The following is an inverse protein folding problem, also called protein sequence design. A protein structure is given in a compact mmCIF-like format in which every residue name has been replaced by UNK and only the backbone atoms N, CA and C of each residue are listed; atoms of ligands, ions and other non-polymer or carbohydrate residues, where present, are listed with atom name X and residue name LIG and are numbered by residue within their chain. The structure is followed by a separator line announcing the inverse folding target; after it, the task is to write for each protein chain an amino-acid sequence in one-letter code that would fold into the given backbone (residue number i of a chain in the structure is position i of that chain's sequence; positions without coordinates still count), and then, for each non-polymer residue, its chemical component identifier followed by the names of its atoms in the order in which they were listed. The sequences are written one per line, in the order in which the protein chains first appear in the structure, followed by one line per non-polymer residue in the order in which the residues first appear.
data_IF_374752947449
#
_entry.id   IF_374752947449
#
_cell.length_a   1.000
_cell.length_b   1.000
_cell.length_c   1.000
_cell.angle_alpha   90.00
_cell.angle_beta   90.00
_cell.angle_gamma   90.00
#
_symmetry.space_group_name_H-M   'P 1'
#
loop_
_entity.id
_entity.type
_entity.pdbx_description
1 polymer ?
#
# COMPACT_ATOMS: atom_id res chain seq x y z
N UNK A 1 -9.43 29.79 -4.74
CA UNK A 1 -8.51 29.81 -3.41
C UNK A 1 -8.32 31.05 -2.77
N UNK A 2 -9.15 30.54 -1.72
CA UNK A 2 -8.57 31.39 -0.14
C UNK A 2 -7.75 30.90 0.39
N UNK A 3 -6.55 31.09 -0.30
CA UNK A 3 -5.08 30.63 0.73
C UNK A 3 -4.97 31.72 1.62
N UNK A 4 -5.47 32.40 2.72
CA UNK A 4 -5.02 32.92 3.73
C UNK A 4 -4.30 32.65 4.94
N UNK A 5 -3.14 32.83 4.68
CA UNK A 5 -2.26 33.03 6.11
C UNK A 5 -2.96 33.90 6.78
N UNK A 6 -4.01 33.73 7.36
CA UNK A 6 -4.98 35.18 8.02
C UNK A 6 -6.12 34.71 9.15
N UNK A 7 -6.24 35.16 10.50
CA UNK A 7 -6.92 34.42 11.04
C UNK A 7 -8.42 34.47 11.26
N UNK A 8 -9.01 33.64 10.04
CA UNK A 8 -10.37 33.55 9.91
C UNK A 8 -10.85 32.46 8.96
N UNK A 9 -11.70 31.83 9.67
CA UNK A 9 -12.64 30.82 8.70
C UNK A 9 -12.18 30.96 7.49
N UNK A 10 -12.28 29.72 6.14
CA UNK A 10 -12.00 29.91 4.64
C UNK A 10 -13.14 31.01 4.25
N UNK A 11 -14.59 30.67 5.06
CA UNK A 11 -15.36 30.83 4.70
C UNK A 11 -16.78 31.48 5.85
N UNK A 12 -17.18 32.58 6.00
CA UNK A 12 -18.59 32.64 6.92
C UNK A 12 -19.36 33.54 6.71
N UNK A 13 -20.36 32.58 6.93
CA UNK A 13 -21.74 33.58 6.57
C UNK A 13 -23.16 33.21 6.82
N UNK A 14 -23.95 34.03 7.09
CA UNK A 14 -25.25 34.21 7.76
C UNK A 14 -26.26 33.47 6.73
N UNK A 15 -26.39 33.34 5.33
CA UNK A 15 -26.68 33.56 4.26
C UNK A 15 -26.13 32.03 3.40
N UNK A 16 -26.77 31.73 2.43
CA UNK A 16 -26.39 30.04 1.80
C UNK A 16 -24.98 30.17 1.05
N UNK A 17 -24.00 29.26 1.39
CA UNK A 17 -23.09 28.97 0.48
C UNK A 17 -22.91 28.37 -0.44
N UNK A 18 -22.55 28.13 -1.75
CA UNK A 18 -22.25 27.65 -2.51
C UNK A 18 -20.55 27.37 -3.38
N UNK A 19 -20.02 26.52 -3.01
CA UNK A 19 -18.75 26.40 -3.48
C UNK A 19 -18.32 25.23 -4.59
N UNK A 20 -17.77 25.56 -6.07
CA UNK A 20 -17.89 24.58 -6.87
C UNK A 20 -16.52 24.78 -7.37
N UNK A 21 -16.27 23.63 -7.79
CA UNK A 21 -14.66 22.70 -8.27
C UNK A 21 -13.76 24.38 -7.89
N UNK A 22 -13.41 24.02 -5.94
CA UNK A 22 -12.66 24.66 -5.76
C UNK A 22 -12.04 24.16 -4.20
N UNK A 23 -10.67 24.92 -4.23
CA UNK A 23 -10.14 24.35 -3.00
C UNK A 23 -10.13 25.24 -1.82
N UNK A 24 -10.49 24.93 -0.85
CA UNK A 24 -10.02 25.92 0.38
C UNK A 24 -9.32 25.05 1.61
N UNK A 25 -8.06 25.26 1.45
CA UNK A 25 -7.29 24.80 2.21
C UNK A 25 -5.93 25.75 3.00
N UNK A 26 -5.18 25.21 3.86
CA UNK A 26 -4.74 25.58 5.01
C UNK A 26 -5.01 26.81 5.73
N UNK A 27 -6.17 26.82 5.96
CA UNK A 27 -6.67 27.81 6.96
C UNK A 27 -6.84 27.67 8.58
N UNK A 28 -6.89 28.75 9.52
CA UNK A 28 -6.75 28.23 10.55
C UNK A 28 -6.58 29.53 11.36
N UNK A 29 -7.09 29.37 12.38
CA UNK A 29 -7.84 30.90 13.32
C UNK A 29 -7.73 30.71 14.65
N UNK A 30 -8.37 29.78 15.28
CA UNK A 30 -8.94 29.49 16.81
C UNK A 30 -10.48 29.99 16.65
N UNK A 31 -10.60 30.10 15.50
CA UNK A 31 -12.50 30.23 15.17
C UNK A 31 -12.90 29.31 15.35
N UNK A 32 -14.35 28.88 15.59
CA UNK A 32 -15.10 27.55 15.74
C UNK A 32 -14.84 26.55 14.62
N UNK A 33 -14.54 26.86 13.29
CA UNK A 33 -14.07 26.43 12.23
C UNK A 33 -13.33 27.00 11.33
N UNK A 34 -12.40 25.77 10.87
CA UNK A 34 -11.46 26.19 9.98
C UNK A 34 -11.33 26.64 8.49
N UNK A 35 -12.75 25.64 7.58
CA UNK A 35 -13.28 25.80 6.56
C UNK A 35 -14.12 26.30 6.33
N UNK A 36 -15.41 26.07 6.45
CA UNK A 36 -16.51 27.15 5.96
C UNK A 36 -17.37 27.13 7.40
N UNK A 37 -18.41 27.99 7.65
CA UNK A 37 -19.42 28.01 8.69
C UNK A 37 -20.22 28.79 7.67
N UNK A 38 -21.74 28.35 7.44
CA UNK A 38 -22.97 29.04 7.56
C UNK A 38 -23.97 28.07 8.34
N UNK A 39 -24.73 29.67 8.73
CA UNK A 39 -25.95 29.48 9.62
C UNK A 39 -27.34 29.21 8.88
N UNK A 40 -26.98 29.10 7.40
CA UNK A 40 -27.86 28.57 6.27
C UNK A 40 -27.16 27.33 5.31
N UNK A 41 -28.05 27.01 4.52
CA UNK A 41 -27.33 25.75 3.85
C UNK A 41 -26.22 26.40 3.19
N UNK A 42 -25.56 24.81 2.94
CA UNK A 42 -24.02 24.47 2.53
C UNK A 42 -24.22 23.84 1.34
N UNK A 43 -23.65 24.28 -0.12
CA UNK A 43 -23.58 23.26 -1.44
C UNK A 43 -22.28 23.20 -1.53
N UNK A 44 -21.39 22.31 -1.71
CA UNK A 44 -20.27 22.07 -2.43
C UNK A 44 -20.38 20.55 -3.40
N UNK A 45 -19.70 21.29 -4.98
CA UNK A 45 -19.39 20.60 -5.72
C UNK A 45 -18.53 20.35 -6.39
N UNK A 46 -17.98 19.11 -6.72
CA UNK A 46 -16.28 18.96 -7.53
C UNK A 46 -15.28 19.60 -6.72
N UNK A 47 -15.13 19.42 -5.46
CA UNK A 47 -14.25 20.50 -4.76
C UNK A 47 -13.60 19.81 -3.59
N UNK A 48 -12.48 20.64 -3.03
CA UNK A 48 -11.55 19.85 -2.27
C UNK A 48 -11.72 21.10 -0.75
N UNK A 49 -11.59 20.31 0.66
CA UNK A 49 -11.64 21.17 1.74
C UNK A 49 -10.19 20.45 2.54
N UNK A 50 -9.43 21.14 2.47
CA UNK A 50 -8.03 20.33 3.05
C UNK A 50 -7.14 21.23 3.58
N UNK A 51 -6.47 20.28 4.68
CA UNK A 51 -5.41 20.55 5.82
C UNK A 51 -5.71 22.16 6.49
N UNK A 52 -7.67 22.32 6.74
CA UNK A 52 -7.83 23.32 7.31
C UNK A 52 -8.07 22.85 9.07
N UNK A 53 -7.89 24.24 10.07
CA UNK A 53 -7.69 23.71 11.44
C UNK A 53 -8.81 24.91 11.83
N UNK A 54 -9.01 24.10 12.41
CA UNK A 54 -10.12 25.16 14.03
C UNK A 54 -11.06 24.30 15.18
N UNK A 55 -11.24 25.22 15.88
CA UNK A 55 -11.89 24.49 17.28
C UNK A 55 -13.44 24.14 17.76
N UNK A 56 -13.82 23.75 16.49
CA UNK A 56 -14.88 22.59 16.88
C UNK A 56 -14.97 21.91 15.26
N UNK A 57 -14.95 22.59 14.38
CA UNK A 57 -14.92 21.59 12.88
C UNK A 57 -13.56 21.86 12.26
N UNK A 58 -12.68 20.96 11.74
CA UNK A 58 -11.90 20.94 10.69
C UNK A 58 -11.92 22.02 9.61
N UNK A 59 -13.05 21.38 8.69
CA UNK A 59 -13.62 21.90 7.23
C UNK A 59 -14.46 22.50 7.60
N UNK A 60 -15.98 21.80 7.80
CA UNK A 60 -17.40 22.34 7.90
C UNK A 60 -17.52 22.71 8.82
N UNK A 61 -18.59 23.42 9.35
CA UNK A 61 -20.16 23.83 10.37
C UNK A 61 -21.24 24.56 9.22
N UNK A 62 -22.16 23.06 9.76
CA UNK A 62 -23.37 23.72 9.07
C UNK A 62 -24.48 24.14 9.99
N UNK A 63 -25.25 24.82 10.00
CA UNK A 63 -26.14 25.45 10.63
C UNK A 63 -27.60 24.87 10.34
N UNK A 64 -27.67 24.74 9.26
CA UNK A 64 -29.26 24.12 8.65
C UNK A 64 -28.92 22.52 7.87
N UNK A 65 -28.65 22.50 6.32
CA UNK A 65 -28.69 21.78 5.17
C UNK A 65 -27.20 21.47 4.87
N UNK A 66 -26.20 21.09 5.04
CA UNK A 66 -25.03 20.41 4.36
C UNK A 66 -25.40 19.63 2.76
N UNK A 67 -24.73 19.58 1.38
CA UNK A 67 -24.73 18.90 0.61
C UNK A 67 -23.41 18.70 0.26
N UNK A 68 -22.58 17.88 -0.26
CA UNK A 68 -21.27 17.76 -0.89
C UNK A 68 -21.63 16.57 -2.03
N UNK A 69 -21.12 17.16 -3.30
CA UNK A 69 -21.41 16.10 -4.57
C UNK A 69 -19.90 15.82 -4.69
N UNK A 70 -19.50 14.98 -5.33
CA UNK A 70 -17.81 14.49 -5.66
C UNK A 70 -16.67 15.35 -5.08
N UNK A 71 -17.34 15.63 -4.15
CA UNK A 71 -16.11 16.30 -2.78
C UNK A 71 -15.40 15.18 -2.19
N UNK A 72 -13.80 15.99 -2.18
CA UNK A 72 -12.66 15.47 -0.86
C UNK A 72 -12.93 16.60 -0.05
N UNK A 73 -12.56 15.79 1.41
CA UNK A 73 -12.56 16.59 2.43
C UNK A 73 -10.97 16.04 3.28
N UNK A 74 -9.43 16.57 3.49
CA UNK A 74 -8.59 15.97 3.63
C UNK A 74 -8.04 16.41 4.56
N UNK A 75 -7.14 15.93 5.93
CA UNK A 75 -6.26 16.63 6.54
C UNK A 75 -6.78 17.86 7.42
N UNK A 76 -7.90 18.18 7.37
CA UNK A 76 -8.51 18.54 8.27
C UNK A 76 -8.62 18.50 9.74
N UNK A 77 -8.24 19.60 10.67
CA UNK A 77 -7.75 19.34 11.87
C UNK A 77 -8.62 20.20 12.80
N UNK A 78 -9.38 19.03 14.19
CA UNK A 78 -10.51 19.71 15.30
C UNK A 78 -10.35 19.18 16.01
N UNK A 79 -10.43 19.65 17.51
CA UNK A 79 -10.75 18.49 18.54
C UNK A 79 -12.00 17.82 18.74
N UNK A 80 -12.81 18.33 18.15
CA UNK A 80 -14.50 17.77 18.03
C UNK A 80 -14.54 17.29 16.77
N UNK A 81 -14.72 17.46 15.86
CA UNK A 81 -15.36 17.43 14.19
C UNK A 81 -14.34 17.87 13.71
N UNK A 82 -12.82 15.84 13.56
CA UNK A 82 -11.81 17.06 12.78
C UNK A 82 -12.34 17.14 11.04
N UNK A 83 -13.76 16.90 10.51
CA UNK A 83 -14.41 17.68 9.47
C UNK A 83 -15.02 18.17 9.36
N UNK A 84 -16.36 17.19 9.24
CA UNK A 84 -17.90 17.97 9.48
C UNK A 84 -18.26 17.90 10.96
N UNK A 85 -18.96 19.11 10.97
CA UNK A 85 -19.91 19.53 12.16
C UNK A 85 -21.50 19.39 11.51
N UNK A 86 -22.27 18.35 11.67
CA UNK A 86 -23.82 19.10 10.80
C UNK A 86 -24.28 19.11 11.99
N UNK A 87 -24.88 20.01 12.73
CA UNK A 87 -25.15 20.52 14.24
C UNK A 87 -27.04 20.38 14.05
N UNK A 88 -27.64 20.62 12.40
CA UNK A 88 -28.92 20.56 12.37
C UNK A 88 -29.27 19.89 11.11
N UNK A 89 -30.54 19.89 10.97
CA UNK A 89 -30.89 19.59 9.52
C UNK A 89 -30.40 18.35 8.65
N UNK A 90 -30.51 18.18 7.63
CA UNK A 90 -29.61 17.14 7.32
C UNK A 90 -28.46 17.39 6.24
N UNK A 91 -27.59 16.55 6.50
CA UNK A 91 -26.00 16.80 5.49
C UNK A 91 -26.35 15.56 4.59
N UNK A 92 -26.31 15.70 3.84
CA UNK A 92 -26.04 14.66 2.08
C UNK A 92 -24.97 14.86 1.83
N UNK A 93 -24.05 13.43 1.78
CA UNK A 93 -22.83 13.01 1.37
C UNK A 93 -23.25 12.36 0.05
N UNK A 94 -22.62 12.73 -1.44
CA UNK A 94 -23.09 11.79 -2.15
C UNK A 94 -21.62 12.12 -3.14
N UNK A 95 -21.14 10.62 -3.28
CA UNK A 95 -19.63 11.11 -3.76
C UNK A 95 -18.63 11.63 -3.51
N UNK A 96 -18.38 11.18 -1.61
CA UNK A 96 -17.68 12.80 -1.19
C UNK A 96 -16.42 11.26 -1.02
N UNK A 97 -15.58 11.56 0.07
CA UNK A 97 -14.27 11.00 0.20
C UNK A 97 -13.97 11.77 1.61
N UNK A 98 -14.09 11.30 2.46
CA UNK A 98 -13.21 11.72 3.85
C UNK A 98 -12.36 10.96 4.69
N UNK A 99 -11.19 11.78 4.64
CA UNK A 99 -9.86 10.80 5.04
C UNK A 99 -8.86 11.74 5.55
N UNK A 100 -7.85 11.01 6.10
CA UNK A 100 -6.94 11.62 6.94
C UNK A 100 -7.33 13.23 7.72
N UNK A 101 -8.30 13.18 7.94
CA UNK A 101 -8.69 14.29 9.06
C UNK A 101 -8.28 13.71 10.19
N UNK A 102 -7.83 14.84 11.23
CA UNK A 102 -7.07 14.53 12.30
C UNK A 102 -7.81 14.90 13.55
N UNK A 103 -8.12 14.49 14.66
CA UNK A 103 -8.82 14.65 16.06
C UNK A 103 -7.43 15.29 16.64
N UNK A 104 -7.56 16.58 17.16
CA UNK A 104 -6.41 16.87 18.08
C UNK A 104 -6.88 16.73 18.92
N UNK A 105 -5.77 16.45 20.09
CA UNK A 105 -5.95 15.65 21.78
C UNK A 105 -5.83 16.80 22.29
N UNK A 106 -7.13 16.99 23.04
CA UNK A 106 -7.63 17.83 24.12
C UNK A 106 -7.58 17.16 25.37
N UNK A 107 -6.80 17.40 26.58
CA UNK A 107 -7.39 16.59 27.65
C UNK A 107 -8.60 17.55 28.52
N UNK A 108 -9.18 16.59 28.72
CA UNK A 108 -9.49 15.05 29.15
C UNK A 108 -10.46 15.15 27.22
N UNK A 109 -10.10 14.00 26.80
CA UNK A 109 -10.38 13.31 25.84
C UNK A 109 -11.89 13.75 25.31
N UNK A 110 -12.37 14.42 24.83
CA UNK A 110 -13.70 14.45 24.51
C UNK A 110 -14.32 13.08 24.05
N UNK A 111 -15.60 12.83 24.41
CA UNK A 111 -16.31 11.80 23.58
C UNK A 111 -17.11 11.86 22.26
N UNK A 112 -16.81 13.08 21.95
CA UNK A 112 -17.51 13.60 20.50
C UNK A 112 -16.55 13.82 19.73
N UNK A 113 -15.20 13.46 19.89
CA UNK A 113 -14.15 13.45 18.83
C UNK A 113 -14.37 12.39 17.83
N UNK A 114 -14.22 12.99 16.39
CA UNK A 114 -15.14 12.30 15.14
C UNK A 114 -14.59 13.09 14.03
N UNK A 115 -14.55 12.44 12.98
CA UNK A 115 -14.37 12.98 11.63
C UNK A 115 -15.60 13.51 11.23
N UNK A 116 -16.85 13.08 11.50
CA UNK A 116 -18.09 13.53 11.28
C UNK A 116 -19.07 13.55 12.64
N UNK A 117 -19.37 14.87 12.85
CA UNK A 117 -20.09 15.12 14.30
C UNK A 117 -21.66 15.62 13.72
N UNK A 118 -23.09 14.39 14.66
CA UNK A 118 -23.89 15.17 13.23
C UNK A 118 -24.55 15.37 15.02
N UNK A 119 -25.63 16.32 15.08
CA UNK A 119 -25.85 17.12 15.67
C UNK A 119 -25.27 18.34 16.78
N UNK A 120 -26.05 18.54 17.66
CA UNK A 120 -25.25 19.33 18.96
C UNK A 120 -25.72 19.01 20.31
N UNK A 121 -24.65 18.46 21.08
CA UNK A 121 -25.19 18.29 22.46
C UNK A 121 -25.09 19.75 23.16
N UNK A 122 -24.98 20.64 23.03
CA UNK A 122 -25.19 22.14 23.36
C UNK A 122 -26.36 22.26 22.87
N UNK A 123 -27.09 22.43 21.68
CA UNK A 123 -27.92 22.88 21.52
C UNK A 123 -28.84 21.61 20.45
N UNK A 124 -29.90 20.58 21.53
CA UNK A 124 -30.23 19.44 20.79
C UNK A 124 -31.22 19.78 19.80
N UNK A 125 -30.67 19.59 18.40
CA UNK A 125 -31.40 19.58 17.41
C UNK A 125 -30.83 18.28 16.32
N UNK A 126 -32.27 17.55 15.98
CA UNK A 126 -32.13 16.46 15.06
C UNK A 126 -31.25 16.70 14.08
N UNK A 127 -30.50 16.07 13.73
CA UNK A 127 -29.71 15.89 12.55
C UNK A 127 -29.66 14.51 12.11
N UNK A 128 -29.95 14.73 10.38
CA UNK A 128 -29.70 13.31 9.67
C UNK A 128 -28.59 13.51 8.81
N UNK A 129 -27.63 12.85 9.01
CA UNK A 129 -26.77 11.91 8.17
C UNK A 129 -27.32 11.61 6.95
N UNK A 130 -27.13 11.66 5.39
CA UNK A 130 -27.38 10.72 4.04
C UNK A 130 -26.35 10.39 3.74
N UNK A 131 -25.92 9.54 3.08
CA UNK A 131 -24.75 9.20 2.59
C UNK A 131 -25.04 8.37 1.51
N UNK A 132 -24.22 8.19 0.28
CA UNK A 132 -24.56 7.90 -1.00
C UNK A 132 -23.38 7.51 -1.26
N UNK A 133 -22.55 6.42 -2.20
CA UNK A 133 -21.42 6.20 -2.35
C UNK A 133 -20.14 6.99 -1.94
N UNK A 134 -20.28 6.71 -0.45
CA UNK A 134 -19.34 7.92 0.39
C UNK A 134 -18.28 7.20 1.02
N UNK A 135 -16.92 7.42 0.91
CA UNK A 135 -16.03 6.89 2.28
C UNK A 135 -16.02 7.99 3.39
N UNK A 136 -15.85 7.58 4.84
CA UNK A 136 -15.71 8.17 5.72
C UNK A 136 -14.57 7.24 6.71
N UNK A 137 -13.42 7.75 6.57
CA UNK A 137 -12.15 7.87 7.61
C UNK A 137 -12.57 8.08 9.05
N UNK A 138 -11.59 7.64 9.95
CA UNK A 138 -11.81 7.64 11.60
C UNK A 138 -10.20 8.95 11.50
N UNK A 139 -10.84 10.03 12.88
CA UNK A 139 -10.23 11.15 12.82
C UNK A 139 -9.23 10.74 13.01
N UNK A 140 -8.40 9.55 13.83
CA UNK A 140 -7.55 9.20 14.34
C UNK A 140 -7.46 7.76 14.73
N UNK A 141 -6.39 7.03 15.66
CA UNK A 141 -6.51 5.67 15.33
C UNK A 141 -7.13 5.67 16.66
N UNK A 142 -8.23 4.81 16.95
CA UNK A 142 -9.59 4.98 18.11
C UNK A 142 -10.16 5.65 18.53
N UNK A 143 -10.15 6.76 17.33
CA UNK A 143 -11.44 7.50 17.67
C UNK A 143 -12.56 7.28 16.19
N UNK A 144 -13.88 7.35 16.34
CA UNK A 144 -14.68 7.34 15.27
C UNK A 144 -14.78 8.16 13.95
N UNK A 145 -15.27 7.61 13.12
CA UNK A 145 -15.62 7.90 12.39
C UNK A 145 -16.26 9.04 11.93
N UNK A 146 -17.71 8.62 13.05
CA UNK A 146 -18.82 8.97 13.30
C UNK A 146 -19.06 8.79 14.73
N UNK A 147 -19.95 10.51 15.09
CA UNK A 147 -20.59 10.28 16.17
C UNK A 147 -21.74 10.93 15.97
N UNK A 148 -22.89 10.22 16.59
CA UNK A 148 -24.32 11.12 16.85
C UNK A 148 -23.88 11.82 18.04
N UNK A 149 -24.50 13.41 18.16
CA UNK A 149 -24.81 14.08 19.29
C UNK A 149 -24.92 14.07 20.41
N UNK A 150 -26.30 13.58 19.61
CA UNK A 150 -28.09 13.99 20.16
C UNK A 150 -29.12 12.89 19.97
N UNK A 151 -29.73 12.23 21.00
CA UNK A 151 -30.55 11.55 20.68
C UNK A 151 -31.92 11.58 19.62
N UNK A 152 -31.81 11.24 19.10
CA UNK A 152 -32.50 11.69 17.59
C UNK A 152 -32.12 12.07 16.49
N UNK A 153 -30.83 12.05 16.73
CA UNK A 153 -30.08 11.95 15.14
C UNK A 153 -30.01 10.91 14.69
N UNK A 154 -29.66 10.67 13.26
CA UNK A 154 -29.61 8.97 12.68
C UNK A 154 -28.42 9.53 11.45
N UNK A 155 -27.89 8.04 10.56
CA UNK A 155 -27.15 7.91 9.36
C UNK A 155 -28.21 7.43 8.72
N UNK A 156 -28.95 7.85 7.37
CA UNK A 156 -29.41 7.48 6.47
C UNK A 156 -28.23 6.65 5.60
N UNK A 157 -28.21 5.73 5.70
CA UNK A 157 -27.16 4.60 4.90
C UNK A 157 -28.33 4.19 3.14
N UNK A 158 -27.90 4.84 2.56
CA UNK A 158 -28.36 4.85 1.35
C UNK A 158 -27.60 3.72 0.20
N UNK A 159 -26.62 3.70 -0.45
CA UNK A 159 -25.96 2.62 -1.18
C UNK A 159 -24.30 2.89 -1.10
N UNK A 160 -23.84 1.88 -1.57
CA UNK A 160 -22.08 1.87 -1.30
C UNK A 160 -21.49 2.77 -0.74
N UNK A 161 -22.04 2.53 0.47
CA UNK A 161 -21.05 3.55 1.70
C UNK A 161 -19.95 2.84 1.91
N UNK A 162 -19.05 3.45 3.02
CA UNK A 162 -17.60 2.61 3.43
C UNK A 162 -17.61 3.64 4.35
N UNK A 163 -17.06 2.96 5.85
CA UNK A 163 -16.53 3.40 6.99
C UNK A 163 -14.81 3.02 7.02
N UNK A 164 -14.35 3.22 7.90
CA UNK A 164 -13.37 2.49 8.43
C UNK A 164 -13.07 2.09 9.56
N UNK A 165 -14.55 2.20 10.78
CA UNK A 165 -14.38 1.83 11.85
C UNK A 165 -15.59 1.26 12.72
N UNK A 166 -16.62 1.30 11.38
CA UNK A 166 -18.19 0.69 11.37
C UNK A 166 -19.26 1.49 12.46
N UNK A 167 -18.64 2.75 13.19
CA UNK A 167 -19.25 3.78 13.50
C UNK A 167 -20.53 4.47 13.12
N UNK A 168 -20.67 4.71 11.59
CA UNK A 168 -21.26 5.48 10.61
C UNK A 168 -22.60 4.89 10.94
N UNK A 169 -22.69 3.36 11.32
CA UNK A 169 -24.20 2.81 11.41
C UNK A 169 -24.58 2.55 9.77
N UNK A 170 -23.40 2.18 9.09
CA UNK A 170 -23.69 1.43 7.98
C UNK A 170 -24.66 0.01 7.49
N UNK A 171 -25.74 0.14 7.72
CA UNK A 171 -26.65 -0.84 6.99
C UNK A 171 -27.11 -1.37 6.22
N UNK A 172 -26.92 -0.78 5.03
CA UNK A 172 -27.20 -0.92 4.09
C UNK A 172 -26.36 -2.40 3.31
N UNK A 173 -26.73 -3.91 2.24
CA UNK A 173 -25.99 -4.48 2.08
C UNK A 173 -25.08 -4.26 1.18
N UNK A 174 -25.18 -3.49 0.56
CA UNK A 174 -23.87 -2.77 -0.04
C UNK A 174 -22.76 -2.44 0.14
N UNK A 175 -22.77 -1.54 1.44
CA UNK A 175 -21.66 -1.21 2.02
C UNK A 175 -20.78 -1.86 2.99
N UNK A 176 -19.78 -1.02 2.85
CA UNK A 176 -18.39 -2.02 3.36
C UNK A 176 -18.16 -0.77 4.90
N UNK A 177 -18.79 -1.60 6.01
CA UNK A 177 -18.41 -1.03 7.32
C UNK A 177 -17.15 -1.56 7.84
N UNK A 178 -16.21 -1.00 8.35
CA UNK A 178 -15.14 -1.00 8.89
C UNK A 178 -14.16 -1.72 8.35
N UNK A 179 -13.66 -1.02 7.40
CA UNK A 179 -12.82 -1.47 6.03
C UNK A 179 -11.30 -1.50 6.54
N UNK A 180 -11.18 -0.75 8.43
CA UNK A 180 -9.94 -0.18 8.77
C UNK A 180 -9.09 0.85 7.36
N UNK A 181 -8.14 0.50 6.61
CA UNK A 181 -7.42 1.42 6.17
C UNK A 181 -7.78 1.27 4.69
N UNK A 182 -8.63 2.47 4.28
CA UNK A 182 -9.07 2.76 2.59
C UNK A 182 -8.02 2.06 1.71
N UNK A 183 -6.98 2.48 1.87
CA UNK A 183 -6.24 2.40 0.83
C UNK A 183 -5.63 3.24 0.07
N UNK A 184 -6.22 4.93 0.21
CA UNK A 184 -6.39 6.11 -0.46
C UNK A 184 -4.87 6.46 -0.65
N UNK A 185 -4.80 6.82 -2.35
CA UNK A 185 -3.27 7.28 -2.73
C UNK A 185 -3.25 8.87 -1.76
N UNK A 186 -2.24 9.63 -1.71
CA UNK A 186 -2.02 10.89 -0.29
C UNK A 186 -3.31 12.13 -1.58
N UNK A 187 -3.36 13.26 -1.34
CA UNK A 187 -3.95 14.30 -1.92
C UNK A 187 -3.16 14.83 -2.67
N UNK A 188 -3.58 14.38 -4.45
CA UNK A 188 -3.10 14.88 -5.41
C UNK A 188 -3.96 15.30 -6.40
N UNK A 189 -2.96 15.84 -7.75
CA UNK A 189 -3.98 15.98 -8.81
C UNK A 189 -4.11 14.67 -9.65
N UNK A 190 -5.31 14.41 -9.54
CA UNK A 190 -5.60 13.24 -10.36
C UNK A 190 -6.49 13.62 -11.57
N UNK A 191 -6.15 14.50 -11.86
CA UNK A 191 -7.10 14.87 -13.09
C UNK A 191 -8.17 15.79 -12.51
N UNK A 192 -8.99 16.94 -13.26
CA UNK A 192 -10.25 17.74 -12.60
C UNK A 192 -9.75 18.85 -12.63
N UNK A 193 -10.84 19.77 -11.90
CA UNK A 193 -10.35 21.07 -11.46
C UNK A 193 -9.63 20.90 -10.01
N UNK A 194 -9.73 19.93 -9.37
CA UNK A 194 -9.38 19.91 -8.02
C UNK A 194 -8.64 18.35 -7.81
N UNK A 195 -7.50 18.65 -6.62
CA UNK A 195 -7.46 17.61 -6.11
C UNK A 195 -8.37 16.48 -5.60
N UNK A 196 -7.97 15.18 -5.76
CA UNK A 196 -8.70 13.85 -4.96
C UNK A 196 -7.62 13.49 -4.24
N UNK A 197 -8.16 12.65 -3.27
CA UNK A 197 -8.00 10.91 -2.85
C UNK A 197 -8.77 9.64 -3.92
N UNK A 198 -7.16 9.25 -4.24
CA UNK A 198 -7.76 8.00 -5.32
C UNK A 198 -7.51 6.91 -4.70
N UNK A 199 -8.28 5.84 -4.69
CA UNK A 199 -8.43 4.60 -3.92
C UNK A 199 -6.95 4.16 -4.57
N UNK A 200 -5.98 3.15 -4.14
CA UNK A 200 -5.16 2.15 -4.50
C UNK A 200 -5.68 0.84 -5.62
N UNK A 201 -4.50 0.43 -5.98
CA UNK A 201 -5.15 -0.99 -6.57
C UNK A 201 -5.32 -2.15 -5.55
N UNK A 202 -5.45 -2.00 -4.19
CA UNK A 202 -5.69 -2.88 -3.75
C UNK A 202 -6.75 -2.33 -2.49
N UNK A 203 -7.47 -1.10 -2.82
CA UNK A 203 -8.30 -0.64 -1.96
C UNK A 203 -9.54 -1.06 -2.26
N UNK A 204 -10.44 -1.54 -0.85
CA UNK A 204 -11.93 -1.83 -1.06
C UNK A 204 -12.92 -1.32 -1.30
N UNK A 205 -12.67 -0.25 -1.70
CA UNK A 205 -13.07 0.83 -2.36
C UNK A 205 -13.40 0.93 -3.95
N UNK A 206 -12.54 0.10 -4.85
CA UNK A 206 -12.57 0.12 -6.13
C UNK A 206 -12.94 -1.09 -6.48
N UNK A 207 -13.94 -0.55 -7.38
CA UNK A 207 -14.90 -1.45 -8.39
C UNK A 207 -15.97 -1.30 -7.85
N UNK A 208 -16.25 -1.52 -6.34
CA UNK A 208 -17.23 -1.86 -4.98
C UNK A 208 -18.94 -1.77 -6.15
N UNK A 209 -18.76 -0.11 -6.85
CA UNK A 209 -19.98 -0.22 -7.29
C UNK A 209 -20.33 -0.56 -8.89
N UNK A 210 -21.53 -1.74 -8.69
CA UNK A 210 -21.46 -2.08 -10.13
C UNK A 210 -21.83 -1.42 -11.02
N UNK A 211 -21.48 -1.68 -12.25
CA UNK A 211 -22.09 -1.00 -13.52
C UNK A 211 -23.16 -0.78 -13.67
N UNK A 212 -23.71 0.21 -14.16
CA UNK A 212 -25.15 0.50 -14.05
C UNK A 212 -26.43 1.13 -12.76
N UNK A 213 -25.39 1.28 -11.91
CA UNK A 213 -25.92 1.52 -10.52
C UNK A 213 -26.06 3.50 -10.58
N UNK A 214 -27.02 3.58 -9.74
CA UNK A 214 -26.48 4.95 -9.61
C UNK A 214 -25.69 5.36 -9.24
N UNK A 215 -24.87 6.94 -9.62
CA UNK A 215 -23.84 7.05 -9.85
C UNK A 215 -22.46 6.35 -10.56
N UNK A 216 -23.24 5.30 -11.00
CA UNK A 216 -22.09 4.13 -11.82
C UNK A 216 -22.15 3.86 -13.18
N UNK A 217 -23.34 4.76 -13.72
CA UNK A 217 -24.01 4.55 -15.20
C UNK A 217 -22.92 5.41 -16.01
N UNK A 218 -23.06 4.17 -17.42
CA UNK A 218 -22.55 5.32 -18.83
C UNK A 218 -22.63 6.36 -18.98
N UNK A 219 -21.90 7.66 -18.96
CA UNK A 219 -22.03 8.74 -19.03
C UNK A 219 -22.15 9.22 -18.08
N UNK A 220 -22.14 9.07 -16.70
CA UNK A 220 -21.89 9.75 -15.90
C UNK A 220 -20.09 9.94 -15.70
N UNK A 221 -19.72 11.31 -14.83
CA UNK A 221 -18.08 11.80 -15.16
C UNK A 221 -18.00 11.95 -13.12
N UNK A 222 -16.76 11.51 -12.88
CA UNK A 222 -16.34 11.37 -11.64
C UNK A 222 -15.73 12.82 -11.34
N UNK A 223 -15.94 13.12 -10.45
CA UNK A 223 -14.40 14.79 -9.89
C UNK A 223 -13.48 14.94 -10.91
N UNK A 224 -12.88 13.90 -11.29
CA UNK A 224 -11.53 13.88 -12.14
C UNK A 224 -11.57 13.85 -13.41
N UNK A 225 -12.73 13.61 -14.00
CA UNK A 225 -13.27 14.50 -15.37
C UNK A 225 -13.21 12.79 -16.18
N UNK A 226 -12.98 11.30 -15.60
CA UNK A 226 -13.20 10.33 -16.01
C UNK A 226 -14.91 9.76 -16.10
N UNK A 227 -14.84 9.12 -17.51
CA UNK A 227 -16.07 8.81 -17.92
C UNK A 227 -16.63 7.31 -16.39
N UNK A 228 -18.06 7.39 -16.61
CA UNK A 228 -17.99 6.13 -15.69
C UNK A 228 -19.02 5.28 -16.16
N UNK A 229 -18.50 3.67 -15.79
CA UNK A 229 -17.36 3.26 -14.92
C UNK A 229 -16.06 3.15 -15.89
N UNK A 230 -15.07 3.46 -15.29
CA UNK A 230 -13.37 2.82 -15.93
C UNK A 230 -12.85 1.55 -15.74
N UNK A 231 -13.54 0.58 -15.02
CA UNK A 231 -13.64 -0.61 -15.09
C UNK A 231 -14.73 -1.20 -14.87
N UNK A 232 -14.28 -2.56 -14.21
CA UNK A 232 -15.82 -3.81 -14.26
C UNK A 232 -16.87 -2.84 -13.64
N UNK A 233 -16.42 -1.72 -12.51
CA UNK A 233 -17.39 -0.84 -11.47
C UNK A 233 -16.65 0.52 -11.29
N UNK A 234 -17.30 0.69 -10.59
CA UNK A 234 -17.04 2.20 -10.07
C UNK A 234 -16.26 2.52 -8.68
N UNK A 235 -15.25 3.30 -8.43
CA UNK A 235 -14.68 3.71 -7.21
C UNK A 235 -15.96 4.00 -5.80
N UNK A 236 -15.92 3.66 -4.65
CA UNK A 236 -16.90 4.85 -3.59
C UNK A 236 -15.64 6.04 -3.16
N UNK A 237 -16.51 6.84 -3.52
CA UNK A 237 -16.12 8.21 -2.94
C UNK A 237 -16.09 9.26 -4.09
N UNK A 238 -14.73 9.93 -3.96
CA UNK A 238 -15.63 11.35 -5.20
C UNK A 238 -14.65 11.04 -6.36
N UNK A 239 -13.76 9.93 -6.61
CA UNK A 239 -12.75 9.98 -7.85
C UNK A 239 -12.83 8.68 -8.43
N UNK A 240 -12.66 8.39 -9.76
CA UNK A 240 -12.61 6.95 -10.32
C UNK A 240 -11.21 7.21 -10.63
N UNK A 241 -10.71 5.64 -10.95
CA UNK A 241 -9.38 5.59 -11.37
C UNK A 241 -9.32 4.76 -12.73
N UNK A 242 -8.59 5.91 -13.73
CA UNK A 242 -8.14 5.57 -14.87
C UNK A 242 -8.46 3.95 -15.17
N UNK A 243 -9.11 3.58 -16.50
CA UNK A 243 -9.00 2.27 -16.95
C UNK A 243 -7.36 1.76 -17.25
N UNK A 244 -6.56 1.33 -16.44
CA UNK A 244 -5.08 1.37 -16.30
C UNK A 244 -4.76 -0.13 -16.82
N UNK A 245 -4.17 -0.10 -18.14
CA UNK A 245 -3.63 -1.67 -18.24
C UNK A 245 -2.59 -1.76 -17.06
N UNK A 246 -2.39 -2.41 -16.44
CA UNK A 246 -1.17 -2.98 -15.10
C UNK A 246 -1.22 -4.18 -14.70
N UNK A 247 -0.16 -4.39 -14.26
CA UNK A 247 0.04 -5.92 -13.45
C UNK A 247 0.50 -5.39 -11.94
N UNK A 248 -0.16 -5.36 -11.04
CA UNK A 248 0.47 -5.50 -9.29
C UNK A 248 0.25 -6.75 -8.93
N UNK A 249 1.10 -6.73 -7.77
CA UNK A 249 0.92 -8.07 -7.08
C UNK A 249 1.20 -7.65 -4.93
N UNK A 250 1.72 -9.20 -4.58
CA UNK A 250 2.40 -9.28 -3.48
C UNK A 250 3.92 -10.52 -3.86
N UNK A 251 4.68 -9.77 -3.13
CA UNK A 251 5.86 -10.98 -3.11
C UNK A 251 5.90 -11.13 -1.52
N UNK A 252 6.10 -12.48 -1.62
CA UNK A 252 6.14 -13.18 -0.26
C UNK A 252 7.21 -13.91 -0.06
N UNK A 253 7.72 -14.88 1.45
CA UNK A 253 8.77 -15.49 1.33
C UNK A 253 7.96 -16.97 1.23
N UNK A 254 8.69 -17.66 0.75
CA UNK A 254 7.32 -19.09 0.31
C UNK A 254 7.67 -19.98 2.04
N UNK A 255 6.76 -20.78 2.08
CA UNK A 255 6.36 -21.35 3.26
C UNK A 255 5.96 -20.29 4.43
N UNK A 256 6.32 -19.33 4.74
CA UNK A 256 6.11 -18.32 5.77
C UNK A 256 4.83 -17.32 5.82
N UNK A 257 5.13 -17.29 4.45
CA UNK A 257 3.68 -16.07 3.84
C UNK A 257 4.48 -14.77 4.31
N UNK A 258 5.71 -14.54 4.81
CA UNK A 258 6.00 -12.75 5.17
C UNK A 258 5.91 -12.10 4.09
N UNK A 259 5.71 -11.22 4.08
CA UNK A 259 5.91 -10.24 2.82
C UNK A 259 7.57 -9.46 2.78
N UNK A 260 7.74 -9.59 1.73
CA UNK A 260 9.48 -9.38 1.03
C UNK A 260 8.99 -7.95 0.91
N UNK A 261 9.45 -7.22 1.31
CA UNK A 261 10.16 -5.53 1.03
C UNK A 261 11.38 -5.79 -0.03
N UNK A 262 11.38 -4.33 -0.40
CA UNK A 262 12.90 -4.08 -1.32
C UNK A 262 13.12 -5.33 -2.81
N UNK A 263 12.26 -5.91 -3.12
CA UNK A 263 12.33 -7.05 -4.18
C UNK A 263 12.05 -6.14 -5.11
N UNK A 264 13.19 -6.25 -6.45
CA UNK A 264 12.64 -5.28 -7.92
C UNK A 264 12.38 -6.34 -8.60
N UNK A 265 10.86 -5.64 -9.04
CA UNK A 265 9.82 -6.46 -9.80
C UNK A 265 10.36 -5.78 -11.46
N UNK A 266 10.59 -6.19 -12.33
CA UNK A 266 10.81 -6.16 -13.74
C UNK A 266 9.80 -6.47 -14.70
N UNK A 267 9.27 -5.20 -15.51
CA UNK A 267 8.64 -5.82 -16.21
C UNK A 267 9.62 -6.34 -17.53
N UNK A 268 9.32 -7.10 -18.74
CA UNK A 268 9.77 -7.46 -19.95
C UNK A 268 8.24 -8.32 -21.22
N UNK A 269 8.85 -7.47 -22.08
CA UNK A 269 8.02 -8.34 -23.03
C UNK A 269 8.44 -9.48 -23.35
N UNK A 270 7.46 -10.19 -23.93
CA UNK A 270 7.97 -11.43 -24.60
C UNK A 270 8.82 -11.88 -25.20
N UNK A 271 9.73 -10.51 -26.09
CA UNK A 271 11.26 -10.48 -27.04
C UNK A 271 12.22 -10.33 -25.49
N UNK A 272 12.07 -10.31 -24.06
CA UNK A 272 12.77 -9.97 -23.24
C UNK A 272 13.25 -8.33 -23.77
N UNK A 273 12.58 -7.24 -23.96
CA UNK A 273 13.06 -6.24 -24.02
C UNK A 273 12.34 -5.53 -22.57
N UNK A 274 13.19 -5.19 -21.43
CA UNK A 274 12.91 -3.95 -20.93
C UNK A 274 12.03 -2.82 -20.78
N UNK A 275 10.75 -3.05 -19.75
CA UNK A 275 9.52 -1.88 -20.28
C UNK A 275 9.33 -1.25 -19.15
N UNK A 276 9.50 -1.76 -17.76
CA UNK A 276 9.32 -1.10 -16.57
C UNK A 276 10.17 -1.30 -14.88
N UNK A 277 10.07 -1.07 -14.13
CA UNK A 277 10.64 -1.52 -13.05
C UNK A 277 9.73 -1.02 -11.91
N UNK A 278 9.56 -1.47 -10.94
CA UNK A 278 9.09 -1.12 -9.64
C UNK A 278 10.28 -1.98 -8.26
N UNK A 279 10.00 -1.58 -7.50
CA UNK A 279 10.03 -1.96 -5.89
C UNK A 279 8.94 -2.68 -4.77
N UNK A 280 9.37 -3.39 -4.34
CA UNK A 280 8.02 -4.14 -3.36
C UNK A 280 8.22 -3.12 -2.05
N UNK A 281 6.50 -2.31 -1.44
CA UNK A 281 6.47 -2.16 -0.54
C UNK A 281 7.18 -2.73 0.93
N UNK A 282 6.74 -2.21 1.81
CA UNK A 282 7.13 -3.02 3.44
C UNK A 282 6.32 -4.22 3.84
N UNK A 283 5.32 -4.23 2.87
CA UNK A 283 3.47 -5.34 2.87
C UNK A 283 4.07 -6.66 1.28
N UNK A 284 4.62 -6.23 0.73
CA UNK A 284 5.44 -6.98 -0.09
C UNK A 284 4.77 -6.35 -1.73
N UNK A 285 4.08 -5.34 -1.61
CA UNK A 285 3.08 -5.04 -2.83
C UNK A 285 3.62 -4.26 -3.94
N UNK A 286 3.34 -4.67 -4.79
CA UNK A 286 4.52 -3.80 -6.00
C UNK A 286 3.01 -3.72 -7.43
N UNK A 287 3.58 -2.25 -8.14
CA UNK A 287 2.61 -1.83 -8.83
C UNK A 287 2.91 -1.59 -10.25
N UNK A 288 2.32 -1.49 -11.01
CA UNK A 288 3.20 -1.36 -12.78
C UNK A 288 2.14 -0.62 -13.68
N UNK A 289 1.43 0.41 -13.68
CA UNK A 289 -0.09 0.63 -14.34
C UNK A 289 1.24 1.74 -15.66
N UNK A 290 0.00 1.62 -16.59
CA UNK A 290 0.54 2.21 -17.82
C UNK A 290 0.99 1.54 -19.08
N UNK A 291 0.78 -0.03 -18.55
CA UNK A 291 1.35 -1.24 -19.87
C UNK A 291 0.17 -0.54 -21.47
N UNK A 292 0.96 -1.06 -22.46
CA UNK A 292 0.51 -1.31 -23.43
C UNK A 292 -0.01 -2.72 -23.36
N UNK A 293 -1.61 -2.87 -24.06
CA UNK A 293 -1.68 -4.48 -24.66
C UNK A 293 -0.44 -5.05 -25.10
N UNK A 294 -0.41 -6.29 -24.77
CA UNK A 294 0.69 -7.28 -25.02
C UNK A 294 1.09 -8.23 -24.26
N UNK A 295 1.89 -9.09 -24.51
CA UNK A 295 2.54 -10.27 -23.40
C UNK A 295 3.54 -9.86 -23.03
N UNK A 296 3.67 -9.87 -21.54
CA UNK A 296 4.43 -9.57 -20.46
C UNK A 296 5.14 -10.79 -19.87
N UNK A 297 6.48 -10.65 -19.30
CA UNK A 297 6.77 -11.44 -17.94
C UNK A 297 7.44 -10.64 -17.22
N UNK A 298 7.04 -10.93 -16.11
CA UNK A 298 8.01 -10.64 -14.62
C UNK A 298 9.21 -10.84 -13.84
N UNK A 299 10.38 -10.04 -13.99
CA UNK A 299 11.30 -10.66 -13.11
C UNK A 299 10.98 -10.38 -11.68
N UNK A 300 11.36 -10.95 -10.67
CA UNK A 300 11.27 -10.44 -9.58
C UNK A 300 12.71 -10.89 -8.86
N UNK A 301 13.54 -10.22 -8.08
CA UNK A 301 14.64 -10.12 -8.13
C UNK A 301 15.33 -9.40 -6.64
N UNK A 302 15.44 -10.27 -5.53
CA UNK A 302 16.45 -9.81 -4.31
C UNK A 302 17.63 -9.15 -4.62
N UNK A 303 18.44 -7.85 -4.37
CA UNK A 303 19.26 -7.01 -4.59
C UNK A 303 20.14 -7.63 -3.89
N UNK A 304 19.75 -8.24 -2.30
CA UNK A 304 20.84 -8.91 -1.22
C UNK A 304 21.04 -10.19 -1.76
N UNK A 305 20.04 -10.72 -2.66
CA UNK A 305 20.44 -12.11 -3.14
C UNK A 305 20.32 -12.97 -2.30
N UNK A 306 19.51 -12.61 -1.27
CA UNK A 306 19.22 -13.54 -0.14
C UNK A 306 17.90 -14.44 -0.32
N UNK A 307 17.33 -14.35 -1.58
CA UNK A 307 16.44 -14.89 -1.70
C UNK A 307 16.58 -15.00 -3.33
N UNK A 308 15.62 -16.61 -4.00
CA UNK A 308 16.03 -16.86 -5.36
C UNK A 308 15.23 -16.22 -6.26
N UNK A 309 16.46 -15.45 -7.54
CA UNK A 309 15.84 -14.88 -8.52
C UNK A 309 14.74 -15.70 -9.57
N UNK A 310 13.62 -14.86 -9.44
CA UNK A 310 12.39 -15.55 -10.22
C UNK A 310 11.48 -15.32 -11.35
N UNK A 311 11.33 -15.69 -12.43
CA UNK A 311 10.42 -15.17 -13.25
C UNK A 311 8.99 -15.53 -13.04
N UNK A 312 8.19 -14.95 -13.25
CA UNK A 312 5.94 -14.75 -12.79
C UNK A 312 6.10 -16.52 -13.51
N UNK A 313 4.90 -17.34 -12.38
CA UNK A 313 4.85 -18.20 -12.21
C UNK A 313 6.18 -19.42 -11.50
N UNK A 314 6.77 -18.65 -10.66
CA UNK A 314 8.03 -19.67 -9.94
C UNK A 314 8.93 -19.86 -11.21
N UNK A 315 8.90 -19.64 -12.28
CA UNK A 315 9.99 -19.67 -13.54
C UNK A 315 11.86 -19.76 -13.20
N UNK A 316 12.59 -20.51 -13.17
CA UNK A 316 13.95 -20.34 -12.75
C UNK A 316 14.18 -19.04 -14.00
N UNK A 317 14.15 -19.04 -14.93
CA UNK A 317 14.67 -18.33 -16.16
C UNK A 317 13.42 -17.83 -17.46
N UNK A 318 14.15 -16.94 -17.60
CA UNK A 318 12.84 -15.98 -19.18
C UNK A 318 12.67 -17.25 -19.70
N UNK A 319 13.03 -17.75 -20.25
CA UNK A 319 12.43 -18.81 -21.42
C UNK A 319 11.38 -19.66 -20.90
N UNK A 320 11.75 -20.25 -19.58
CA UNK A 320 10.51 -20.88 -18.74
C UNK A 320 9.31 -20.58 -18.27
N UNK A 321 9.56 -19.23 -17.97
CA UNK A 321 8.34 -18.13 -17.81
C UNK A 321 6.90 -18.38 -19.00
N UNK A 322 5.47 -18.94 -18.55
CA UNK A 322 4.60 -18.66 -19.53
C UNK A 322 4.35 -17.01 -19.77
N UNK A 323 4.06 -16.15 -20.93
CA UNK A 323 3.76 -14.88 -21.08
C UNK A 323 2.35 -14.63 -20.41
N UNK A 324 2.14 -13.34 -19.44
CA UNK A 324 0.72 -12.91 -19.13
C UNK A 324 0.52 -11.79 -20.37
N UNK A 325 -0.73 -12.11 -20.68
CA UNK A 325 -1.42 -11.35 -21.38
C UNK A 325 -2.16 -10.43 -21.21
N UNK A 326 -1.82 -9.16 -21.81
CA UNK A 326 -2.19 -7.98 -20.68
C UNK A 326 -2.86 -7.21 -22.00
N UNK A 327 -4.40 -7.51 -22.21
CA UNK A 327 -5.43 -6.51 -22.82
C UNK A 327 -5.60 -4.83 -22.76
N UNK A 328 -6.35 -3.68 -23.37
CA UNK A 328 -6.55 -2.60 -22.99
C UNK A 328 -7.21 -2.71 -21.88
N UNK A 329 -6.80 -1.84 -20.54
CA UNK A 329 -7.75 -1.86 -19.41
C UNK A 329 -7.66 -2.92 -18.64
N UNK A 330 -6.94 -3.62 -18.66
CA UNK A 330 -6.90 -4.86 -18.00
C UNK A 330 -5.99 -4.58 -16.61
N UNK A 331 -6.31 -4.92 -15.53
CA UNK A 331 -5.46 -4.87 -14.16
C UNK A 331 -5.25 -6.36 -13.52
N UNK A 332 -4.14 -6.54 -13.93
CA UNK A 332 -4.10 -8.31 -13.21
C UNK A 332 -2.93 -8.37 -12.43
N UNK A 333 -3.57 -9.33 -11.09
CA UNK A 333 -2.84 -9.43 -10.50
C UNK A 333 -1.78 -10.81 -10.97
N UNK A 334 -0.35 -10.73 -10.15
CA UNK A 334 0.52 -11.20 -10.22
C UNK A 334 1.46 -11.59 -8.80
N UNK A 335 0.80 -12.25 -8.13
CA UNK A 335 1.25 -12.15 -7.01
C UNK A 335 2.73 -13.89 -7.24
N UNK A 336 3.57 -13.73 -6.29
CA UNK A 336 4.83 -14.18 -6.52
C UNK A 336 5.73 -14.81 -4.67
N UNK A 337 5.53 -15.98 -4.78
CA UNK A 337 6.84 -16.45 -3.10
C UNK A 337 7.74 -17.03 -3.79
N UNK A 338 8.96 -15.81 -3.36
CA UNK A 338 10.24 -16.05 -3.04
C UNK A 338 10.37 -17.40 -2.36
N UNK A 339 11.72 -17.74 -3.11
CA UNK A 339 12.18 -19.17 -2.06
C UNK A 339 13.56 -18.71 -1.17
N UNK A 340 13.80 -18.66 0.06
CA UNK A 340 14.85 -17.75 0.94
C UNK A 340 16.07 -18.71 0.59
N UNK A 341 16.90 -18.45 -0.41
CA UNK A 341 18.33 -19.70 -0.25
C UNK A 341 19.83 -18.12 0.29
N UNK A 342 19.86 -17.79 1.53
CA UNK A 342 20.84 -16.79 1.69
C UNK A 342 22.42 -17.87 1.98
N UNK A 343 23.46 -17.03 1.72
CA UNK A 343 24.65 -17.33 1.10
C UNK A 343 25.51 -17.76 2.56
N UNK A 344 25.76 -19.25 2.18
CA UNK A 344 26.93 -19.75 3.17
C UNK A 344 28.26 -19.13 2.27
N UNK A 345 28.90 -18.27 3.17
CA UNK A 345 30.32 -17.36 2.83
C UNK A 345 31.29 -17.74 2.98
N UNK A 346 32.65 -17.69 2.55
CA UNK A 346 33.69 -18.41 3.13
C UNK A 346 35.31 -17.78 2.27
N UNK A 347 36.26 -17.87 2.93
CA UNK A 347 37.24 -18.09 2.33
C UNK A 347 37.97 -19.27 2.36
N UNK A 348 39.15 -19.82 0.87
CA UNK A 348 39.74 -20.91 0.62
C UNK A 348 41.43 -20.62 1.00
N UNK A 349 42.47 -21.23 1.37
CA UNK A 349 43.22 -20.35 1.43
C UNK A 349 44.15 -21.55 1.51
N UNK A 350 45.60 -21.05 0.67
CA UNK A 350 46.27 -22.84 1.14
C UNK A 350 47.15 -22.66 2.32
N UNK A 351 47.39 -24.42 2.68
CA UNK A 351 47.90 -24.43 4.65
C UNK A 351 49.10 -24.36 3.97
N UNK A 352 49.64 -23.14 5.46
CA UNK A 352 50.79 -22.97 5.51
C UNK A 352 51.24 -21.31 5.13
N UNK A 353 51.14 -21.17 3.34
CA UNK A 353 51.18 -19.72 3.09
C UNK A 353 50.18 -18.56 3.73
N UNK A 354 48.77 -19.31 3.89
CA UNK A 354 48.11 -18.17 3.70
C UNK A 354 47.60 -18.04 2.27
N UNK A 355 47.94 -18.24 0.87
CA UNK A 355 47.69 -17.63 -0.04
C UNK A 355 46.51 -18.24 -0.50
N UNK A 356 45.59 -17.05 -0.63
CA UNK A 356 44.04 -17.24 -1.52
C UNK A 356 43.69 -18.45 -2.22
N UNK A 357 43.25 -18.97 -2.60
CA UNK A 357 43.05 -19.46 -3.60
C UNK A 357 41.74 -19.82 -4.44
N UNK A 358 41.69 -19.34 -5.53
CA UNK A 358 41.10 -19.40 -6.41
C UNK A 358 40.52 -20.13 -7.49
N UNK A 359 39.36 -20.65 -7.93
CA UNK A 359 38.75 -21.27 -8.53
C UNK A 359 38.46 -23.23 -8.16
N UNK A 360 38.36 -23.14 -6.53
CA UNK A 360 37.99 -23.61 -5.45
C UNK A 360 36.42 -24.50 -5.67
N UNK A 361 36.51 -25.80 -5.98
CA UNK A 361 35.09 -25.68 -6.12
C UNK A 361 34.77 -26.12 -4.75
N UNK A 362 33.64 -25.36 -4.35
CA UNK A 362 32.63 -25.51 -2.37
C UNK A 362 31.57 -26.48 -3.13
N UNK A 363 31.35 -27.63 -2.40
CA UNK A 363 29.71 -28.49 -2.87
C UNK A 363 29.31 -28.42 -1.08
N UNK A 364 28.07 -28.36 -1.73
CA UNK A 364 27.16 -28.64 0.10
C UNK A 364 26.38 -30.31 -0.22
N UNK A 365 26.67 -30.73 0.34
CA UNK A 365 26.02 -32.22 0.60
C UNK A 365 24.67 -32.11 1.60
N UNK A 366 24.03 -32.94 1.63
CA UNK A 366 22.82 -33.54 3.13
C UNK A 366 23.25 -34.09 3.40
N UNK A 367 22.86 -34.53 5.19
CA UNK A 367 23.50 -35.07 5.99
C UNK A 367 23.26 -36.94 5.37
N UNK A 368 22.70 -37.26 4.30
CA UNK A 368 22.98 -38.62 3.95
C UNK A 368 23.60 -38.61 2.82
N UNK A 369 24.27 -37.70 2.37
CA UNK A 369 25.46 -37.27 1.20
C UNK A 369 25.01 -37.34 -0.10
N UNK A 370 23.88 -36.37 -0.27
CA UNK A 370 23.31 -35.81 -1.41
C UNK A 370 23.58 -34.63 -2.03
N UNK A 371 23.85 -34.53 -3.25
CA UNK A 371 24.39 -32.86 -3.58
C UNK A 371 23.03 -32.48 -3.93
N UNK A 372 23.41 -30.72 -3.12
CA UNK A 372 22.74 -30.06 -2.84
C UNK A 372 22.82 -28.91 -3.92
N UNK A 373 24.28 -28.19 -4.03
CA UNK A 373 24.27 -27.42 -4.59
C UNK A 373 25.97 -26.73 -4.84
N UNK A 374 26.74 -26.14 -5.55
CA UNK A 374 28.06 -25.66 -5.62
C UNK A 374 28.28 -24.50 -5.98
N UNK A 375 29.43 -23.94 -5.86
CA UNK A 375 30.09 -22.36 -6.16
C UNK A 375 31.36 -22.78 -6.73
N UNK A 376 31.66 -21.12 -7.08
CA UNK A 376 33.31 -21.18 -7.19
C UNK A 376 34.30 -20.23 -6.37
N UNK A 377 35.61 -20.76 -5.67
CA UNK A 377 36.07 -19.57 -4.97
C UNK A 377 36.52 -18.33 -6.01
N UNK A 378 36.29 -17.13 -6.05
CA UNK A 378 36.97 -16.01 -7.03
C UNK A 378 38.47 -16.63 -6.45
N UNK A 379 39.46 -15.13 -7.66
CA UNK A 379 40.37 -15.29 -7.68
C UNK A 379 41.36 -14.37 -6.09
N UNK A 380 40.27 -14.14 -5.10
CA UNK A 380 40.42 -14.04 -3.99
C UNK A 380 40.88 -14.69 -3.23
N UNK A 381 40.00 -16.13 -3.46
CA UNK A 381 39.47 -17.37 -2.34
C UNK A 381 38.41 -17.23 -2.12
N UNK A 382 37.45 -15.85 -1.82
CA UNK A 382 36.29 -15.61 -1.11
C UNK A 382 35.27 -16.73 -1.94
N UNK A 383 34.48 -17.20 -1.34
CA UNK A 383 32.91 -17.71 -2.15
C UNK A 383 31.32 -17.48 -1.54
N UNK A 384 30.59 -17.33 -2.18
CA UNK A 384 29.13 -17.46 -1.67
C UNK A 384 28.29 -18.61 -2.11
N UNK A 385 28.20 -19.30 -1.52
CA UNK A 385 27.25 -20.90 -1.65
C UNK A 385 25.87 -20.09 -1.25
N UNK A 386 24.78 -20.01 -2.18
CA UNK A 386 23.21 -19.61 -1.91
C UNK A 386 22.71 -21.21 -1.64
N UNK A 387 21.89 -21.36 -0.81
CA UNK A 387 20.77 -22.68 -0.56
C UNK A 387 20.26 -22.26 0.58
N UNK A 388 18.73 -23.06 0.44
CA UNK A 388 17.77 -22.97 0.88
C UNK A 388 18.60 -23.47 3.42
N UNK A 389 17.54 -22.45 3.91
CA UNK A 389 18.29 -22.85 5.32
C UNK A 389 17.71 -24.71 5.51
N UNK A 390 19.01 -24.98 6.32
CA UNK A 390 19.28 -26.75 6.20
C UNK A 390 20.84 -26.45 7.29
N UNK A 391 21.06 -28.01 7.12
CA UNK A 391 22.65 -28.31 8.01
C UNK A 391 23.17 -29.40 6.42
N UNK A 392 24.35 -29.26 6.13
CA UNK A 392 25.07 -29.59 5.37
C UNK A 392 26.43 -29.50 5.33
N UNK A 393 27.05 -30.59 4.97
CA UNK A 393 28.35 -31.12 4.72
C UNK A 393 29.06 -30.41 3.53
N UNK A 394 30.01 -29.61 3.93
CA UNK A 394 30.43 -28.60 2.68
C UNK A 394 31.91 -29.65 2.17
N UNK A 395 32.23 -30.14 0.87
CA UNK A 395 33.47 -29.98 0.27
C UNK A 395 34.02 -29.45 -0.03
N UNK A 396 35.59 -29.51 -0.34
CA UNK A 396 36.26 -28.46 -0.81
C UNK A 396 37.41 -29.31 -2.28
N UNK A 397 36.82 -29.09 -3.38
CA UNK A 397 37.98 -29.42 -4.31
C UNK A 397 38.62 -28.89 -5.06
N UNK A 398 39.87 -28.83 -5.34
CA UNK A 398 41.07 -28.41 -6.56
C UNK A 398 40.71 -28.89 -8.21
N UNK A 399 40.02 -28.72 -8.76
CA UNK A 399 39.71 -29.05 -9.86
C UNK A 399 41.08 -29.66 -10.91
N UNK A 400 41.98 -28.58 -10.46
CA UNK A 400 43.66 -28.96 -10.89
C UNK A 400 44.30 -30.00 -10.63
N UNK A 401 43.72 -30.30 -9.42
CA UNK A 401 44.52 -31.67 -8.78
C UNK A 401 45.81 -31.38 -8.20
N UNK A 402 46.38 -29.69 -7.55
CA UNK A 402 47.58 -28.98 -7.32
C UNK A 402 47.14 -29.51 -5.39
N UNK A 403 46.15 -29.68 -5.26
CA UNK A 403 45.72 -29.50 -3.27
C UNK A 403 44.53 -30.26 -3.16
N UNK A 404 44.90 -31.11 -2.19
CA UNK A 404 44.38 -32.27 -1.37
C UNK A 404 42.87 -31.68 -1.01
N UNK A 405 41.92 -32.05 -1.68
CA UNK A 405 40.57 -31.82 -1.28
C UNK A 405 40.15 -32.32 -0.08
N UNK A 406 39.11 -31.21 0.76
CA UNK A 406 39.14 -31.77 2.08
C UNK A 406 37.46 -31.31 2.73
N UNK A 407 37.08 -31.88 3.32
CA UNK A 407 35.28 -31.34 3.97
C UNK A 407 36.11 -30.52 5.24
N UNK A 408 34.78 -29.69 5.21
CA UNK A 408 34.95 -28.95 6.27
C UNK A 408 35.06 -29.12 7.91
N UNK A 409 35.90 -27.95 8.12
CA UNK A 409 37.10 -28.13 9.23
C UNK A 409 38.02 -29.01 9.59
N UNK A 410 38.50 -28.95 8.51
CA UNK A 410 39.78 -30.45 8.15
C UNK A 410 39.72 -31.57 8.24
N UNK A 411 38.72 -32.09 7.57
CA UNK A 411 37.98 -33.34 7.94
C UNK A 411 38.42 -34.22 6.76
N UNK A 412 38.81 -35.76 6.84
CA UNK A 412 39.61 -36.22 5.57
C UNK A 412 38.34 -37.03 5.09
N UNK A 413 37.03 -36.94 4.76
CA UNK A 413 35.95 -37.44 4.44
C UNK A 413 34.59 -37.14 5.17
N UNK A 414 33.44 -37.67 4.29
CA UNK A 414 32.34 -37.33 4.62
C UNK A 414 32.14 -37.78 6.05
N UNK A 415 31.77 -38.57 6.15
CA UNK A 415 31.65 -39.63 7.74
C UNK A 415 32.25 -38.73 8.59
N UNK A 416 33.93 -38.04 8.86
CA UNK A 416 34.09 -37.36 9.44
C UNK A 416 33.88 -35.55 9.52
N UNK A 417 33.09 -35.24 8.53
CA UNK A 417 33.12 -33.69 8.45
C UNK A 417 31.84 -33.37 9.56
N UNK A 418 32.51 -32.38 9.79
CA UNK A 418 31.47 -31.41 10.60
C UNK A 418 30.55 -30.39 10.13
N UNK A 419 29.39 -30.79 10.43
CA UNK A 419 28.02 -30.42 9.69
C UNK A 419 28.31 -28.58 10.12
N UNK A 420 27.83 -27.68 8.84
CA UNK A 420 27.50 -26.63 8.96
C UNK A 420 25.93 -26.49 9.18
N UNK A 421 25.39 -25.73 10.20
CA UNK A 421 24.25 -25.56 10.22
C UNK A 421 23.80 -23.91 9.64
N UNK A 422 22.91 -24.11 8.39
CA UNK A 422 22.44 -22.46 7.65
C UNK A 422 21.09 -22.38 8.29
N UNK A 423 21.02 -20.97 8.90
CA UNK A 423 20.30 -20.78 8.83
C UNK A 423 19.58 -19.07 8.66
N UNK A 424 20.47 -18.16 7.98
CA UNK A 424 20.83 -16.83 7.30
C UNK A 424 22.01 -16.80 6.53
N UNK A 425 21.96 -15.10 6.17
CA UNK A 425 22.99 -15.31 5.73
C UNK A 425 24.45 -14.62 6.62
N UNK A 426 24.50 -15.17 7.33
CA UNK A 426 25.68 -14.76 8.48
C UNK A 426 26.59 -16.07 8.78
N UNK A 427 26.39 -17.36 7.82
CA UNK A 427 27.17 -18.50 8.15
C UNK A 427 28.14 -18.46 7.24
N UNK A 428 29.59 -18.47 8.09
CA UNK A 428 30.76 -18.63 7.73
C UNK A 428 31.69 -20.15 7.76
N UNK A 429 32.00 -20.31 6.63
CA UNK A 429 32.70 -21.68 6.68
C UNK A 429 33.74 -21.61 5.15
N UNK A 430 35.41 -21.68 6.18
CA UNK A 430 36.19 -21.62 5.90
C UNK A 430 37.07 -22.88 5.92
N UNK A 431 38.21 -22.51 4.97
CA UNK A 431 39.15 -23.91 4.29
C UNK A 431 40.69 -23.43 4.26
N UNK A 432 41.46 -24.71 4.30
CA UNK A 432 42.99 -24.45 4.32
C UNK A 432 43.01 -25.77 3.48
N UNK A 433 43.37 -25.77 2.34
CA UNK A 433 44.11 -27.01 1.07
C UNK A 433 45.55 -27.32 1.42
N UNK A 434 45.70 -28.21 1.80
CA UNK A 434 47.03 -28.94 1.59
C UNK A 434 47.47 -28.99 0.29
N UNK A 435 48.70 -28.08 -0.91
CA UNK A 435 49.29 -28.32 -1.36
C UNK A 435 49.56 -30.05 -1.54
N UNK A 436 49.74 -30.52 -2.70
CA UNK A 436 50.18 -31.82 -2.98
C UNK A 436 51.32 -31.39 -3.72
N UNK A 437 52.71 -31.81 -2.58
CA UNK A 437 54.35 -31.86 -3.26
C UNK A 437 54.23 -33.07 -3.85
N UNK A 438 54.55 -32.88 -5.21
CA UNK A 438 55.50 -33.65 -5.89
C UNK A 438 56.75 -34.38 -5.73
#
# INVERSE_FOLDING_TARGET
RTSGDGPGAGAISSEQVTVTDSTISGNGSGATVGGIVASDDIEIVGSVLADNVGATAGAIDSGLSLSTVHTTISGNRAPLAAAIAARSGQANLEATTVADNLGLDTAPVDPQRSSILVGDAAAPTDAELILASTFVGAASAGTPACVLATAGSNVASEWYNADSDDTCDLVHPTDLPGIGDPELVPLADNGGPTQTRLPSAWSALKDHIPSGAYLCSPGDVSQNGLSLPQGPGCEIGAAERPAATALYGTVTETGTGVPLAGIQVRVRTSANTYVAATTTGADGRWYVGGLAPGDYKVLFRDATKNHQQIFNGSAAMFGAAAPITVAAGDELVTDQAMMFTPAISGTVTETGTGTPLGGIQVRARTLANTFVGATTTAADGTYALHLPPGTYKLVFTDPTGTHIAEWYADKPGFAKATAVTHVDATTTANAQLTPITG
#
